data_IF_923359310014
#
_entry.id   IF_923359310014
#
_cell.length_a   1.000
_cell.length_b   1.000
_cell.length_c   1.000
_cell.angle_alpha   90.00
_cell.angle_beta   90.00
_cell.angle_gamma   90.00
#
_symmetry.space_group_name_H-M   'P 1'
#
loop_
_entity.id
_entity.type
_entity.pdbx_description
1 polymer ?
#
# COMPACT_ATOMS: atom_id res chain seq x y z
N UNK A 1 19.16 6.87 -13.33
CA UNK A 1 19.92 6.47 -14.56
C UNK A 1 19.18 6.03 -15.90
N UNK A 2 18.18 4.77 -15.42
CA UNK A 2 17.48 3.63 -16.18
C UNK A 2 15.74 4.30 -16.74
N UNK A 3 15.73 5.24 -15.90
CA UNK A 3 14.47 5.95 -16.16
C UNK A 3 15.06 7.22 -17.13
N UNK A 4 15.95 7.59 -16.97
CA UNK A 4 16.31 8.70 -18.31
C UNK A 4 16.56 7.87 -19.69
N UNK A 5 16.81 6.79 -19.12
CA UNK A 5 17.32 5.38 -20.55
C UNK A 5 15.95 5.36 -21.33
N UNK A 6 15.11 4.82 -20.09
CA UNK A 6 13.74 4.61 -21.16
C UNK A 6 13.14 5.69 -21.45
N UNK A 7 13.08 6.90 -20.79
CA UNK A 7 12.78 8.51 -21.42
C UNK A 7 13.52 8.31 -22.71
N UNK A 8 14.61 7.66 -22.99
CA UNK A 8 15.53 7.94 -24.29
C UNK A 8 15.41 7.16 -25.48
N UNK A 9 14.24 6.25 -25.24
CA UNK A 9 13.92 5.11 -26.10
C UNK A 9 12.65 5.60 -27.08
N UNK A 10 12.72 5.26 -28.42
CA UNK A 10 11.25 5.01 -28.87
C UNK A 10 10.32 4.49 -28.53
N UNK A 11 9.13 5.22 -28.66
CA UNK A 11 7.93 4.56 -28.89
C UNK A 11 7.67 3.06 -28.63
N UNK A 12 7.40 2.00 -28.23
CA UNK A 12 7.05 0.81 -28.45
C UNK A 12 8.33 -0.04 -28.53
N UNK A 13 9.35 -0.17 -28.38
CA UNK A 13 10.62 -0.61 -27.63
C UNK A 13 10.18 -1.74 -26.71
N UNK A 14 10.32 -3.12 -27.29
CA UNK A 14 9.90 -4.39 -26.60
C UNK A 14 10.46 -4.10 -25.01
N UNK A 15 11.74 -3.31 -24.68
CA UNK A 15 11.88 -3.94 -22.93
C UNK A 15 10.88 -2.76 -22.36
N UNK A 16 10.53 -1.34 -23.04
CA UNK A 16 10.17 -0.34 -22.04
C UNK A 16 9.31 -1.15 -20.97
N UNK A 17 8.35 -1.93 -21.50
CA UNK A 17 6.94 -1.88 -20.54
C UNK A 17 7.47 -2.94 -19.34
N UNK A 18 8.15 -4.35 -19.52
CA UNK A 18 9.13 -4.96 -18.62
C UNK A 18 9.68 -3.78 -17.46
N UNK A 19 10.50 -3.32 -18.44
CA UNK A 19 11.50 -2.63 -17.61
C UNK A 19 10.63 -1.03 -16.16
N UNK A 20 9.81 -0.84 -16.85
CA UNK A 20 8.72 0.44 -16.48
C UNK A 20 7.75 -0.79 -14.88
N UNK A 21 7.41 -2.08 -15.31
CA UNK A 21 7.38 -2.89 -14.00
C UNK A 21 8.71 -2.89 -13.28
N UNK A 22 9.11 -3.39 -13.41
CA UNK A 22 10.20 -4.09 -12.81
C UNK A 22 10.61 -2.56 -11.70
N UNK A 23 10.82 -1.54 -12.16
CA UNK A 23 11.23 -0.16 -11.54
C UNK A 23 9.89 -0.11 -10.82
N UNK A 24 8.70 -0.30 -11.05
CA UNK A 24 7.14 0.03 -10.15
C UNK A 24 7.65 -0.93 -8.73
N UNK A 25 7.39 -2.37 -9.33
CA UNK A 25 8.35 -3.07 -8.29
C UNK A 25 9.15 -2.88 -7.15
N UNK A 26 10.36 -2.07 -7.70
CA UNK A 26 11.24 -1.71 -6.93
C UNK A 26 10.59 -0.28 -6.00
N UNK A 27 10.23 0.50 -6.69
CA UNK A 27 9.36 1.60 -6.23
C UNK A 27 8.52 1.41 -4.94
N UNK A 28 7.86 0.34 -5.21
CA UNK A 28 6.63 -0.01 -4.19
C UNK A 28 7.54 -1.12 -2.95
N UNK A 29 8.31 -1.52 -3.45
CA UNK A 29 9.42 -2.08 -1.92
C UNK A 29 9.80 -1.11 -0.99
N UNK A 30 10.43 -0.54 -2.01
CA UNK A 30 11.16 0.61 -1.31
C UNK A 30 10.09 1.80 -0.61
N UNK A 31 8.63 1.52 -1.01
CA UNK A 31 7.55 2.68 -0.26
C UNK A 31 7.81 4.18 -1.43
N UNK A 32 8.87 4.16 -1.92
CA UNK A 32 8.77 5.24 -3.10
C UNK A 32 7.67 5.66 -3.90
N UNK A 33 6.69 5.90 -2.99
CA UNK A 33 5.18 6.94 -3.73
C UNK A 33 5.54 7.56 -4.53
N UNK A 34 6.46 8.74 -4.71
CA UNK A 34 6.19 9.25 -6.16
C UNK A 34 6.65 8.62 -6.84
N UNK A 35 7.82 8.04 -7.10
CA UNK A 35 8.35 7.04 -7.84
C UNK A 35 7.46 6.51 -8.72
N UNK A 36 6.32 5.86 -7.95
CA UNK A 36 5.37 4.90 -7.83
C UNK A 36 4.09 5.23 -8.61
N UNK A 37 4.00 6.69 -8.33
CA UNK A 37 2.89 7.43 -8.54
C UNK A 37 2.89 7.51 -10.58
N UNK A 38 4.39 8.26 -10.56
CA UNK A 38 4.34 8.24 -11.87
C UNK A 38 4.90 7.09 -12.77
N UNK A 39 5.05 6.14 -12.37
CA UNK A 39 4.91 4.76 -13.02
C UNK A 39 3.54 4.42 -13.60
N UNK A 40 2.92 4.26 -12.47
CA UNK A 40 1.23 4.06 -12.33
C UNK A 40 0.81 4.44 -13.97
N UNK A 41 0.57 6.31 -14.19
CA UNK A 41 0.08 6.99 -15.30
C UNK A 41 0.75 6.46 -16.94
N UNK A 42 2.06 5.81 -16.69
CA UNK A 42 2.68 5.35 -17.96
C UNK A 42 2.49 4.19 -18.18
N UNK A 43 2.42 2.76 -17.08
CA UNK A 43 1.67 1.63 -17.09
C UNK A 43 0.31 1.13 -17.32
N UNK A 44 -0.31 2.64 -17.00
CA UNK A 44 -2.04 2.41 -17.09
C UNK A 44 -2.99 1.95 -18.43
N UNK A 45 -1.87 2.43 -19.43
CA UNK A 45 -1.97 1.77 -21.12
C UNK A 45 -1.86 0.46 -21.52
N UNK A 46 -1.57 -0.33 -20.66
CA UNK A 46 -1.07 -1.20 -20.69
C UNK A 46 -1.87 -1.86 -19.65
N UNK A 47 -2.28 -1.70 -19.28
CA UNK A 47 -3.85 -2.55 -18.34
C UNK A 47 -4.35 -4.18 -19.01
N UNK A 48 -4.33 -4.87 -18.40
CA UNK A 48 -5.01 -6.26 -18.75
C UNK A 48 -3.66 -6.84 -19.64
N UNK A 49 -2.55 -6.44 -19.44
CA UNK A 49 -1.14 -6.94 -20.42
C UNK A 49 -0.44 -7.54 -19.57
N UNK A 50 0.11 -8.50 -20.09
CA UNK A 50 0.98 -9.63 -19.11
C UNK A 50 2.85 -9.46 -19.64
N UNK A 51 3.35 -9.23 -18.93
CA UNK A 51 5.30 -9.35 -19.31
C UNK A 51 6.38 -9.90 -17.76
N UNK A 52 5.97 -11.00 -17.77
CA UNK A 52 6.00 -12.16 -16.69
C UNK A 52 5.35 -11.52 -15.49
N UNK A 53 4.98 -10.20 -15.61
CA UNK A 53 3.99 -10.03 -14.31
C UNK A 53 3.35 -9.17 -14.85
N UNK A 54 1.77 -9.63 -14.30
CA UNK A 54 0.69 -8.71 -14.92
C UNK A 54 0.37 -7.13 -13.98
N UNK A 55 -0.01 -6.32 -15.67
CA UNK A 55 0.51 -5.07 -15.30
C UNK A 55 -0.87 -4.49 -14.25
N UNK A 56 -2.20 -4.84 -14.23
CA UNK A 56 -2.90 -4.71 -13.42
C UNK A 56 -2.78 -5.00 -12.06
N UNK A 57 -2.21 -5.86 -11.70
CA UNK A 57 -1.72 -6.27 -10.37
C UNK A 57 -0.46 -5.35 -10.01
N UNK A 58 0.37 -4.81 -10.54
CA UNK A 58 1.26 -3.65 -10.13
C UNK A 58 0.56 -2.44 -10.09
N UNK A 59 -0.21 -2.16 -11.32
CA UNK A 59 -1.16 -1.10 -10.87
C UNK A 59 -2.11 -1.18 -9.80
N UNK A 60 -2.66 -2.03 -8.95
CA UNK A 60 -3.06 -2.16 -7.83
C UNK A 60 -2.23 -2.24 -6.50
N UNK A 61 -1.09 -2.53 -6.73
CA UNK A 61 -0.34 -2.42 -5.75
C UNK A 61 0.18 -0.84 -5.82
N UNK A 62 0.35 -0.16 -6.37
CA UNK A 62 0.81 1.38 -6.64
C UNK A 62 -0.19 2.11 -6.15
N UNK A 63 -1.23 1.93 -6.95
CA UNK A 63 -2.73 2.52 -5.98
C UNK A 63 -2.73 2.57 -4.34
N UNK A 64 -2.55 0.63 -3.73
CA UNK A 64 -2.21 0.20 -2.37
C UNK A 64 -1.37 1.70 -1.65
N UNK A 65 -0.02 1.79 -2.27
CA UNK A 65 1.09 2.81 -1.90
C UNK A 65 0.59 3.98 -1.67
N UNK A 66 -0.19 4.22 -2.69
CA UNK A 66 -0.43 6.14 -2.96
C UNK A 66 -1.83 6.20 -1.92
N UNK A 67 -2.51 5.05 -1.01
CA UNK A 67 -3.94 4.89 -0.84
C UNK A 67 -5.26 5.33 -1.66
N UNK A 68 -5.23 5.09 -2.72
CA UNK A 68 -5.79 4.81 -3.29
C UNK A 68 -6.72 3.43 -3.53
N UNK A 69 -7.61 3.38 -2.47
CA UNK A 69 -8.04 1.69 -2.16
C UNK A 69 -9.58 1.36 -3.52
N UNK A 70 -10.06 2.72 -3.94
CA UNK A 70 -11.02 2.33 -4.69
C UNK A 70 -10.34 1.67 -6.56
N UNK A 71 -8.76 2.61 -6.82
CA UNK A 71 -8.71 1.89 -7.89
C UNK A 71 -7.42 0.82 -7.66
N UNK A 72 -7.09 0.63 -6.47
CA UNK A 72 -6.14 -0.53 -6.21
C UNK A 72 -7.31 -2.26 -5.96
N UNK A 73 -8.22 -2.07 -4.86
CA UNK A 73 -9.63 -2.97 -5.70
C UNK A 73 -9.62 -3.26 -7.28
N UNK A 74 -10.31 -2.16 -8.16
CA UNK A 74 -10.07 -2.32 -9.18
C UNK A 74 -9.27 -3.34 -10.57
N UNK A 75 -8.09 -2.56 -10.14
CA UNK A 75 -7.11 -3.39 -10.51
C UNK A 75 -6.72 -4.89 -10.41
N UNK A 76 -6.30 -5.21 -8.95
CA UNK A 76 -5.89 -6.48 -8.28
C UNK A 76 -7.63 -7.65 -8.66
N UNK A 77 -8.39 -6.48 -8.61
CA UNK A 77 -9.82 -7.52 -9.22
C UNK A 77 -9.43 -8.20 -10.60
N UNK A 78 -9.28 -6.89 -11.44
CA UNK A 78 -8.72 -7.20 -12.59
C UNK A 78 -7.66 -8.45 -12.92
N UNK A 79 -6.89 -8.36 -12.39
CA UNK A 79 -5.20 -9.19 -11.81
C UNK A 79 -5.62 -10.24 -11.43
N UNK A 80 -6.75 -11.19 -10.71
CA UNK A 80 -7.42 -12.19 -10.19
C UNK A 80 -8.30 -12.92 -10.79
N UNK A 81 -8.72 -11.92 -11.71
CA UNK A 81 -9.71 -12.81 -13.04
C UNK A 81 -8.60 -13.21 -14.17
N UNK A 82 -8.20 -12.16 -14.68
CA UNK A 82 -7.17 -12.69 -15.48
C UNK A 82 -6.01 -13.38 -15.01
N UNK A 83 -5.63 -13.82 -13.57
CA UNK A 83 -4.62 -15.15 -13.65
C UNK A 83 -5.47 -16.24 -13.57
N UNK A 84 -6.43 -16.49 -13.16
CA UNK A 84 -7.65 -17.82 -13.12
C UNK A 84 -7.87 -18.28 -13.89
N UNK A 85 -8.37 -17.02 -14.87
CA UNK A 85 -8.59 -17.74 -16.62
C UNK A 85 -7.67 -17.65 -17.63
N UNK A 86 -6.17 -17.72 -17.43
CA UNK A 86 -5.26 -18.10 -17.98
C UNK A 86 -4.70 -18.83 -17.30
N UNK A 87 -4.97 -19.51 -16.24
CA UNK A 87 -4.38 -20.40 -15.41
C UNK A 87 -2.33 -19.84 -14.75
N UNK A 88 -2.33 -18.89 -14.39
CA UNK A 88 -0.72 -17.92 -14.19
C UNK A 88 -0.70 -17.96 -12.75
N UNK A 89 -0.75 -19.03 -12.48
CA UNK A 89 -0.73 -19.70 -10.85
C UNK A 89 0.54 -18.79 -10.00
N UNK A 90 1.57 -18.31 -10.35
CA UNK A 90 2.30 -17.39 -9.70
C UNK A 90 2.00 -16.19 -9.30
N UNK A 91 1.14 -15.79 -10.44
CA UNK A 91 0.67 -14.46 -10.71
C UNK A 91 -0.73 -14.57 -9.34
N UNK A 92 -1.31 -15.26 -9.91
CA UNK A 92 -2.44 -15.22 -8.81
C UNK A 92 -2.27 -15.75 -7.08
N UNK A 93 -1.00 -16.13 -7.07
CA UNK A 93 -0.37 -16.31 -5.69
C UNK A 93 0.26 -15.13 -5.52
N UNK A 94 0.96 -13.85 -6.10
CA UNK A 94 1.26 -12.94 -6.08
C UNK A 94 -0.10 -11.81 -5.43
N UNK A 95 -0.84 -11.50 -6.56
CA UNK A 95 -1.70 -10.84 -6.96
C UNK A 95 -2.72 -11.37 -5.65
N UNK A 96 -3.39 -12.35 -4.72
CA UNK A 96 -3.65 -12.69 -3.40
C UNK A 96 -2.63 -12.20 -2.15
N UNK A 97 -1.59 -11.93 -2.72
CA UNK A 97 -1.08 -11.15 -1.20
C UNK A 97 -0.85 -9.79 -1.38
N UNK A 98 -1.53 -8.89 -2.95
CA UNK A 98 -1.27 -7.83 -2.87
C UNK A 98 -3.00 -7.27 -2.45
N UNK A 99 -4.00 -7.87 -3.16
CA UNK A 99 -5.66 -7.76 -2.13
C UNK A 99 -4.83 -8.09 -0.56
N UNK A 100 -4.11 -8.85 -0.03
CA UNK A 100 -4.68 -8.65 1.03
C UNK A 100 -3.47 -7.72 2.24
N UNK A 101 -2.38 -7.19 1.02
CA UNK A 101 -1.51 -6.14 1.44
C UNK A 101 -2.63 -4.71 1.29
N UNK A 102 -3.57 -4.54 0.68
CA UNK A 102 -4.28 -3.53 0.60
C UNK A 102 -5.55 -3.61 1.54
N UNK A 103 -5.87 -4.73 1.75
CA UNK A 103 -6.98 -4.88 2.99
C UNK A 103 -5.94 -4.46 4.37
N UNK A 104 -5.02 -4.46 4.79
CA UNK A 104 -4.13 -4.48 5.78
C UNK A 104 -4.01 -3.10 5.91
N UNK A 105 -3.94 -2.33 4.82
CA UNK A 105 -3.10 -0.94 4.56
C UNK A 105 -5.20 -0.23 5.24
N UNK A 106 -5.79 -0.20 4.72
CA UNK A 106 -7.62 -0.08 4.91
C UNK A 106 -7.70 -0.52 6.44
N UNK A 107 -6.81 -1.39 6.95
CA UNK A 107 -7.11 -1.18 8.46
C UNK A 107 -8.56 -1.58 9.11
N UNK A 108 -8.56 -2.11 10.51
CA UNK A 108 -9.75 -2.96 11.07
C UNK A 108 -9.64 -4.08 10.88
N UNK A 109 -10.81 -4.46 12.14
CA UNK A 109 -10.70 -6.35 12.60
C UNK A 109 -11.47 -6.90 11.11
N UNK A 110 -12.77 -6.50 10.10
CA UNK A 110 -12.89 -6.96 9.15
C UNK A 110 -12.09 -7.55 7.84
N UNK A 111 -11.00 -6.15 7.70
CA UNK A 111 -9.98 -6.42 6.72
C UNK A 111 -9.08 -7.05 6.74
N UNK A 112 -8.36 -7.06 8.70
CA UNK A 112 -7.29 -8.24 8.88
C UNK A 112 -8.15 -9.62 8.66
N UNK A 113 -9.17 -10.14 8.67
CA UNK A 113 -9.76 -11.26 8.74
C UNK A 113 -9.60 -11.52 7.12
N UNK A 114 -10.38 -10.59 6.40
CA UNK A 114 -10.08 -10.68 4.94
C UNK A 114 -8.71 -10.68 4.38
N UNK A 115 -7.51 -10.08 4.70
CA UNK A 115 -6.50 -9.96 4.76
C UNK A 115 -5.91 -11.54 5.44
N UNK A 116 -6.49 -12.19 6.11
CA UNK A 116 -5.66 -13.20 6.69
C UNK A 116 -6.36 -14.56 5.52
N UNK A 117 -7.47 -14.46 4.92
CA UNK A 117 -7.52 -15.53 4.47
C UNK A 117 -7.15 -15.25 2.91
N UNK A 118 -6.86 -14.40 2.59
CA UNK A 118 -6.82 -14.12 1.26
C UNK A 118 -5.10 -14.49 1.51
N UNK A 119 -4.02 -14.41 2.72
CA UNK A 119 -2.84 -14.54 2.88
C UNK A 119 -3.05 -16.38 2.67
N UNK A 120 -3.99 -17.12 3.48
CA UNK A 120 -3.97 -18.36 3.63
C UNK A 120 -4.24 -19.04 1.84
N UNK A 121 -4.57 -18.21 1.28
CA UNK A 121 -4.74 -18.99 0.23
C UNK A 121 -3.13 -18.92 -1.00
N UNK A 122 -2.84 -17.32 -0.66
CA UNK A 122 -1.42 -17.26 -1.22
C UNK A 122 -0.71 -18.19 -0.87
N UNK A 123 -0.70 -18.79 0.79
CA UNK A 123 0.72 -19.32 1.00
C UNK A 123 0.32 -21.10 0.33
N UNK A 124 -0.75 -21.40 -0.04
CA UNK A 124 -1.12 -22.52 -0.13
C UNK A 124 -0.37 -22.50 -2.24
N UNK A 125 -0.89 -21.44 -2.81
CA UNK A 125 -0.02 -21.50 -4.00
C UNK A 125 1.46 -21.52 -3.86
N UNK A 126 1.94 -20.68 -3.26
CA UNK A 126 3.47 -20.39 -2.73
C UNK A 126 4.23 -21.86 -2.79
N UNK A 127 3.60 -22.53 -1.87
CA UNK A 127 3.85 -23.91 -1.31
C UNK A 127 3.96 -25.23 -2.40
N UNK A 128 3.04 -24.73 -2.92
CA UNK A 128 2.85 -25.64 -3.93
C UNK A 128 3.74 -25.73 -5.56
N UNK A 129 3.84 -24.21 -5.49
CA UNK A 129 5.02 -23.78 -6.42
C UNK A 129 6.38 -23.60 -6.05
N UNK A 130 6.84 -24.00 -4.53
CA UNK A 130 8.20 -24.07 -3.94
C UNK A 130 8.47 -22.47 -3.76
N UNK A 131 7.64 -21.57 -3.72
CA UNK A 131 8.55 -20.33 -3.39
C UNK A 131 8.86 -20.08 -2.19
N UNK A 132 9.93 -20.73 -1.43
CA UNK A 132 10.63 -21.08 -0.18
C UNK A 132 10.73 -19.16 0.46
N UNK A 133 11.18 -18.31 -0.11
CA UNK A 133 10.92 -16.98 0.39
C UNK A 133 10.03 -16.32 0.44
N UNK A 134 8.62 -16.41 -0.19
CA UNK A 134 7.17 -16.15 -0.33
C UNK A 134 6.09 -16.67 0.42
N UNK A 135 7.22 -17.65 0.67
CA UNK A 135 6.34 -18.64 2.49
C UNK A 135 6.87 -18.77 3.38
N UNK A 136 7.96 -18.15 3.22
CA UNK A 136 8.59 -17.78 4.68
C UNK A 136 7.72 -16.33 5.32
N UNK A 137 8.00 -15.02 3.96
CA UNK A 137 7.37 -13.65 4.67
C UNK A 137 6.18 -14.11 5.05
N UNK A 138 4.85 -14.87 4.03
CA UNK A 138 3.34 -14.68 4.36
C UNK A 138 3.44 -15.79 6.14
N UNK A 139 4.61 -16.82 6.10
CA UNK A 139 3.76 -17.17 7.61
C UNK A 139 4.34 -16.22 8.19
N UNK A 140 5.60 -15.37 8.38
CA UNK A 140 5.91 -14.42 9.44
C UNK A 140 4.46 -13.13 9.39
N UNK A 141 4.44 -13.31 8.38
CA UNK A 141 2.68 -11.78 8.19
C UNK A 141 2.09 -12.62 9.25
N UNK A 142 1.50 -13.94 8.88
CA UNK A 142 0.49 -14.81 9.33
C UNK A 142 0.32 -14.73 11.03
N UNK A 143 1.87 -15.00 11.60
CA UNK A 143 1.93 -15.46 12.71
C UNK A 143 2.07 -14.15 13.84
N UNK A 144 2.18 -12.44 13.11
CA UNK A 144 1.95 -11.35 13.54
C UNK A 144 0.77 -11.35 14.14
N UNK A 145 -0.41 -11.90 12.99
CA UNK A 145 -1.54 -11.49 13.38
C UNK A 145 -2.27 -12.77 14.06
N UNK A 146 -1.74 -14.00 14.24
CA UNK A 146 -2.01 -14.84 14.97
C UNK A 146 -1.91 -14.73 16.52
N UNK A 147 -0.40 -14.08 16.86
CA UNK A 147 0.14 -13.41 18.11
C UNK A 147 -0.53 -12.36 18.25
N UNK A 148 -2.27 -11.92 17.79
CA UNK A 148 -2.61 -11.02 18.91
C UNK A 148 -3.70 -12.71 19.30
N UNK A 149 -3.61 -13.19 20.04
CA UNK A 149 -4.64 -13.11 21.01
C UNK A 149 -5.83 -12.10 21.14
N UNK A 150 -6.87 -12.26 21.81
CA UNK A 150 -7.92 -11.12 22.44
C UNK A 150 -6.92 -10.72 23.81
N UNK A 151 -5.86 -10.12 23.82
CA UNK A 151 -4.92 -9.51 24.41
C UNK A 151 -5.38 -7.78 24.25
N UNK A 152 -6.40 -7.43 25.02
CA UNK A 152 -6.20 -5.95 25.74
C UNK A 152 -5.06 -5.20 25.19
N UNK A 153 -5.27 -4.36 23.80
CA UNK A 153 -4.16 -3.60 23.32
C UNK A 153 -2.90 -3.91 23.66
N UNK A 154 -1.93 -3.94 22.82
CA UNK A 154 -0.62 -3.27 23.04
C UNK A 154 -0.33 -1.92 22.82
N UNK A 155 -1.17 -0.52 23.74
CA UNK A 155 -1.58 0.43 23.59
C UNK A 155 -1.59 1.00 22.64
N UNK A 156 -3.06 1.09 22.05
CA UNK A 156 -3.46 1.57 20.60
C UNK A 156 -2.81 2.83 21.19
N UNK A 157 -2.71 3.96 19.96
CA UNK A 157 -2.47 5.16 20.07
C UNK A 157 -3.95 5.43 20.03
N UNK A 158 -4.43 7.07 20.92
CA UNK A 158 -5.79 7.00 21.33
C UNK A 158 -6.43 7.48 19.57
N UNK A 159 -7.37 6.42 19.42
CA UNK A 159 -8.26 6.67 18.42
C UNK A 159 -7.91 5.66 16.97
N UNK A 160 -7.15 4.36 17.03
CA UNK A 160 -6.35 3.67 16.45
C UNK A 160 -5.49 4.48 15.12
N UNK A 161 -4.89 5.35 15.69
CA UNK A 161 -3.93 6.17 14.98
C UNK A 161 -3.20 5.44 14.56
N UNK A 162 -2.31 5.34 12.57
CA UNK A 162 -1.27 4.71 12.72
C UNK A 162 0.04 5.84 12.68
N UNK A 163 0.98 5.40 12.48
CA UNK A 163 2.36 5.77 12.93
C UNK A 163 2.79 7.48 12.31
N UNK A 164 1.96 6.95 10.57
CA UNK A 164 1.72 7.92 9.58
C UNK A 164 1.10 9.14 10.38
N UNK A 165 0.10 8.82 10.90
CA UNK A 165 -1.13 9.60 11.22
C UNK A 165 -0.14 10.49 12.61
N UNK A 166 0.46 9.63 13.27
CA UNK A 166 0.51 9.94 14.60
C UNK A 166 1.63 10.84 14.16
N UNK A 167 2.35 11.05 13.77
CA UNK A 167 3.66 12.26 13.04
C UNK A 167 3.16 12.98 12.48
N UNK A 168 1.79 13.37 11.92
CA UNK A 168 1.34 14.37 11.31
C UNK A 168 0.94 15.12 12.64
N UNK A 169 0.11 13.85 13.28
CA UNK A 169 -0.23 14.99 14.81
C UNK A 169 0.51 15.61 15.22
N UNK A 170 1.70 14.72 16.01
CA UNK A 170 3.17 15.30 16.28
C UNK A 170 2.77 16.77 15.70
N UNK A 171 3.30 17.22 14.46
CA UNK A 171 3.62 18.32 13.77
C UNK A 171 2.82 19.13 13.59
N UNK A 172 1.83 18.69 13.99
CA UNK A 172 0.36 19.77 14.09
C UNK A 172 0.50 20.74 15.42
N UNK A 173 0.60 19.62 16.30
CA UNK A 173 0.88 20.46 17.69
C UNK A 173 1.63 21.36 18.13
N UNK A 174 2.45 20.72 17.20
CA UNK A 174 3.84 21.87 16.87
C UNK A 174 3.68 23.34 15.92
N UNK A 175 2.27 23.16 15.66
CA UNK A 175 2.28 24.26 14.84
C UNK A 175 2.52 24.35 13.21
N UNK A 176 3.00 23.45 13.10
CA UNK A 176 3.31 23.25 11.57
C UNK A 176 2.39 23.73 10.61
N UNK A 177 2.28 24.07 9.63
CA UNK A 177 1.45 24.56 8.75
C UNK A 177 1.50 22.91 7.77
N UNK A 178 0.63 22.93 6.81
CA UNK A 178 0.45 21.24 5.75
C UNK A 178 1.91 21.03 4.91
N UNK A 179 2.49 22.48 4.80
CA UNK A 179 3.48 22.92 4.01
C UNK A 179 4.84 22.77 4.50
N UNK A 180 4.63 23.12 5.68
CA UNK A 180 5.58 22.45 6.68
C UNK A 180 5.64 21.03 6.97
N UNK A 181 4.93 20.29 7.16
CA UNK A 181 4.73 19.26 7.63
C UNK A 181 5.49 18.38 6.45
N UNK A 182 4.87 18.94 5.16
CA UNK A 182 4.96 18.19 3.88
C UNK A 182 6.50 17.92 3.76
N UNK A 183 6.92 19.10 3.77
CA UNK A 183 8.01 19.15 4.21
C UNK A 183 9.92 18.64 4.57
N UNK A 184 8.85 18.86 6.02
CA UNK A 184 9.47 17.63 7.52
C UNK A 184 9.37 16.36 7.20
N UNK A 185 8.40 16.22 6.44
CA UNK A 185 7.83 14.22 6.35
C UNK A 185 8.67 13.63 4.86
N UNK A 186 8.95 14.55 3.66
CA UNK A 186 9.28 14.24 2.24
C UNK A 186 7.61 14.33 1.62
N UNK A 187 6.86 14.39 2.38
CA UNK A 187 5.50 14.35 1.49
C UNK A 187 5.13 15.54 0.60
N UNK A 188 3.98 15.49 -0.25
CA UNK A 188 3.07 16.37 -0.94
C UNK A 188 2.01 17.44 0.16
N UNK A 189 1.48 18.60 -0.13
CA UNK A 189 0.53 19.01 0.92
C UNK A 189 -0.47 18.17 0.83
N UNK A 190 -1.09 18.05 -0.55
CA UNK A 190 -2.07 17.01 -0.46
C UNK A 190 -2.23 16.11 0.29
N UNK A 191 -0.74 15.34 0.34
CA UNK A 191 -0.99 13.62 1.12
C UNK A 191 -0.98 14.29 2.32
N UNK A 192 -0.37 14.99 3.08
CA UNK A 192 -0.97 15.56 4.43
C UNK A 192 -2.05 16.27 4.60
N UNK A 193 -3.12 16.86 3.72
CA UNK A 193 -4.21 16.94 3.68
C UNK A 193 -5.13 15.78 4.65
N UNK A 194 -4.85 14.56 3.02
CA UNK A 194 -5.53 13.42 3.33
C UNK A 194 -5.19 12.66 4.84
N UNK A 195 -4.25 12.83 5.36
CA UNK A 195 -3.53 11.75 6.73
C UNK A 195 -4.28 13.00 7.70
N UNK A 196 -4.28 14.14 7.35
CA UNK A 196 -5.67 15.13 8.55
C UNK A 196 -6.64 14.96 8.49
N UNK A 197 -7.67 14.82 7.26
CA UNK A 197 -8.73 14.02 7.23
C UNK A 197 -8.89 12.75 7.89
N UNK A 198 -7.70 11.67 7.76
CA UNK A 198 -8.35 10.41 8.35
C UNK A 198 -7.96 10.83 9.93
N UNK A 199 -7.08 11.11 10.30
CA UNK A 199 -6.82 12.27 11.69
C UNK A 199 -8.06 12.71 12.09
N UNK A 200 -8.44 13.26 11.70
CA UNK A 200 -9.95 14.03 12.12
C UNK A 200 -11.02 12.87 12.28
N UNK A 201 -11.16 12.39 11.17
CA UNK A 201 -12.43 11.30 11.70
C UNK A 201 -11.98 10.21 12.29
N UNK A 202 -10.75 9.67 12.74
CA UNK A 202 -10.55 9.05 13.76
C UNK A 202 -10.85 9.75 14.92
N UNK A 203 -10.29 10.33 15.41
CA UNK A 203 -9.90 11.34 16.58
C UNK A 203 -11.21 12.07 16.75
N UNK A 204 -12.20 11.86 15.90
CA UNK A 204 -13.80 12.33 16.04
C UNK A 204 -13.48 13.82 15.92
N UNK A 205 -12.45 14.50 15.82
CA UNK A 205 -12.33 15.92 15.83
C UNK A 205 -12.60 17.13 14.37
N UNK A 206 -13.38 18.23 14.52
CA UNK A 206 -14.00 19.22 13.22
C UNK A 206 -13.24 19.66 12.75
N UNK A 207 -11.91 19.98 13.86
CA UNK A 207 -10.82 21.15 12.87
C UNK A 207 -9.43 20.33 13.45
N UNK A 208 -8.33 21.07 12.55
CA UNK A 208 -7.62 21.20 13.26
C UNK A 208 -6.67 21.81 14.62
N UNK A 209 -7.58 22.05 15.72
CA UNK A 209 -7.32 23.11 16.91
C UNK A 209 -7.63 21.96 17.47
N UNK A 210 -9.00 21.14 17.22
CA UNK A 210 -9.80 19.68 17.90
C UNK A 210 -8.82 18.53 18.08
N UNK A 211 -8.03 18.26 17.03
CA UNK A 211 -7.21 17.48 16.37
C UNK A 211 -5.51 17.84 17.37
N UNK A 212 -5.53 18.74 17.61
CA UNK A 212 -4.56 18.79 18.73
C UNK A 212 -4.30 19.02 19.72
N UNK A 213 -5.80 19.54 20.33
CA UNK A 213 -6.48 19.03 21.74
C UNK A 213 -6.89 17.88 21.97
N UNK A 214 -6.74 16.71 21.43
CA UNK A 214 -6.89 15.55 21.42
C UNK A 214 -5.57 14.99 21.62
N UNK A 215 -4.68 15.22 21.06
CA UNK A 215 -3.20 14.44 20.80
C UNK A 215 -2.34 14.87 22.32
N UNK A 216 -2.71 16.45 22.51
CA UNK A 216 -2.35 16.45 23.78
C UNK A 216 -2.98 16.01 25.58
N UNK A 217 -4.34 16.14 25.07
CA UNK A 217 -4.80 15.02 26.07
C UNK A 217 -4.83 13.91 26.17
N UNK A 218 -4.36 13.10 25.73
CA UNK A 218 -4.23 11.84 24.88
C UNK A 218 -2.57 11.07 25.09
N UNK A 219 -1.53 12.44 25.24
CA UNK A 219 0.13 12.44 25.49
C UNK A 219 0.64 11.75 23.99
N UNK A 220 0.02 11.93 23.24
CA UNK A 220 0.46 11.41 21.80
C UNK A 220 1.96 12.86 21.39
N UNK A 221 1.71 14.04 21.80
CA UNK A 221 2.69 14.76 21.74
C UNK A 221 2.93 15.49 23.66
#
# INVERSE_FOLDING_TARGET
>A
ELEALLAALPPGTLPTVPTMICLALIAIALGDEERAANLYLRLQTFSGQHYWFLVDRVLGEIATLCGDWDMAMVHLAAAEEKSQSEGLRPELARTLWAQATCELARGGQEHITQATNLLKRALTLFEELQMTDAVGRIRNQLHTFSRQPHRSSPRSLPADLTASETKVLQLVVEGKSNRQIAQVLGLSEKTVANHLTHVFNKTNSENRAAAAAFAIRHRIA
#
